data_IF_667899172919
#
_entry.id   IF_667899172919
#
_cell.length_a   1.000
_cell.length_b   1.000
_cell.length_c   1.000
_cell.angle_alpha   90.00
_cell.angle_beta   90.00
_cell.angle_gamma   90.00
#
_symmetry.space_group_name_H-M   'P 1'
#
loop_
_entity.id
_entity.type
_entity.pdbx_description
1 polymer ?
#
# COMPACT_ATOMS: atom_id res chain seq x y z
N UNK A 1 2.24 26.44 -19.84
CA UNK A 1 2.71 25.62 -20.39
C UNK A 1 1.80 24.51 -20.98
N UNK A 2 1.98 23.90 -22.33
CA UNK A 2 1.26 23.20 -22.78
C UNK A 2 2.13 21.85 -22.67
N UNK A 3 1.22 20.75 -22.82
CA UNK A 3 1.48 19.05 -22.50
C UNK A 3 3.09 19.45 -24.13
N UNK A 4 2.29 19.80 -25.04
CA UNK A 4 3.10 19.60 -26.37
C UNK A 4 4.62 20.20 -26.17
N UNK A 5 4.46 21.76 -25.25
CA UNK A 5 6.34 22.29 -25.31
C UNK A 5 6.97 21.39 -24.25
N UNK A 6 6.66 20.30 -23.40
CA UNK A 6 7.36 19.77 -22.79
C UNK A 6 7.94 18.55 -23.45
N UNK A 7 7.02 17.89 -24.39
CA UNK A 7 7.05 16.66 -25.15
C UNK A 7 8.49 17.24 -26.19
N UNK A 8 8.19 18.47 -27.04
CA UNK A 8 8.66 19.20 -27.69
C UNK A 8 10.68 18.75 -27.00
N UNK A 9 10.75 19.66 -25.44
CA UNK A 9 12.48 19.32 -24.94
C UNK A 9 12.81 18.00 -24.93
N UNK A 10 11.52 16.90 -24.28
CA UNK A 10 11.93 15.91 -24.56
C UNK A 10 11.44 14.53 -24.92
N UNK A 11 11.62 14.13 -26.20
CA UNK A 11 11.49 13.01 -26.88
C UNK A 11 10.67 11.61 -26.08
N UNK A 12 11.53 11.25 -24.57
CA UNK A 12 11.68 10.12 -24.15
C UNK A 12 10.91 10.43 -22.78
N UNK A 13 9.68 10.16 -22.53
CA UNK A 13 9.36 9.77 -21.17
C UNK A 13 9.75 9.16 -20.39
N UNK A 14 10.33 9.97 -19.09
CA UNK A 14 11.45 9.70 -18.15
C UNK A 14 10.76 8.47 -17.19
N UNK A 15 9.42 8.94 -16.74
CA UNK A 15 8.68 8.70 -15.57
C UNK A 15 7.93 7.04 -15.76
N UNK A 16 8.16 6.36 -15.64
CA UNK A 16 7.76 5.03 -15.31
C UNK A 16 6.14 4.37 -14.43
N UNK A 17 5.23 4.92 -14.45
CA UNK A 17 3.95 4.79 -13.44
C UNK A 17 3.40 3.66 -14.03
N UNK A 18 3.69 2.82 -14.65
CA UNK A 18 2.77 1.13 -15.03
C UNK A 18 3.51 0.37 -14.69
N UNK A 19 2.61 -0.73 -14.43
CA UNK A 19 3.12 -1.66 -13.68
C UNK A 19 4.17 -2.34 -14.63
N UNK A 20 5.29 -2.84 -14.68
CA UNK A 20 5.65 -4.13 -15.87
C UNK A 20 5.84 -4.89 -15.12
N UNK A 21 5.75 -6.13 -16.50
CA UNK A 21 6.17 -7.67 -16.00
C UNK A 21 7.70 -7.85 -15.53
N UNK A 22 7.75 -8.66 -14.54
CA UNK A 22 8.81 -8.65 -13.79
C UNK A 22 9.11 -8.01 -12.52
N UNK A 23 8.70 -6.99 -12.81
CA UNK A 23 9.25 -5.84 -10.95
C UNK A 23 9.04 -6.50 -9.91
N UNK A 24 8.79 -7.50 -9.80
CA UNK A 24 9.04 -8.60 -8.17
C UNK A 24 9.91 -8.65 -8.17
N UNK A 25 11.48 -8.54 -9.15
CA UNK A 25 12.95 -8.89 -8.77
C UNK A 25 13.68 -8.00 -8.37
N UNK A 26 12.65 -6.61 -8.28
CA UNK A 26 13.23 -5.04 -8.07
C UNK A 26 12.83 -5.49 -6.69
N UNK A 27 11.96 -6.07 -5.89
CA UNK A 27 11.58 -6.05 -4.80
C UNK A 27 12.69 -6.54 -3.95
N UNK A 28 13.73 -5.55 -2.92
CA UNK A 28 15.16 -5.87 -2.30
C UNK A 28 14.22 -6.29 -1.26
N UNK A 29 13.66 -5.86 -0.77
CA UNK A 29 13.01 -5.76 0.90
C UNK A 29 12.07 -6.63 1.52
N UNK A 30 11.65 -6.61 2.64
CA UNK A 30 10.25 -7.68 3.25
C UNK A 30 9.92 -9.16 2.95
N UNK A 31 9.07 -9.51 3.16
CA UNK A 31 9.24 -10.67 3.28
C UNK A 31 8.54 -11.09 1.95
N UNK A 32 9.98 -12.25 1.71
CA UNK A 32 9.45 -13.03 0.32
C UNK A 32 9.93 -15.00 0.17
N UNK A 33 8.41 -15.25 1.20
CA UNK A 33 8.77 -16.49 0.39
C UNK A 33 8.15 -17.53 -0.76
N UNK A 34 8.26 -18.01 -1.63
CA UNK A 34 7.83 -18.46 -2.88
C UNK A 34 6.19 -19.41 -2.57
N UNK A 35 5.30 -18.59 -3.43
CA UNK A 35 4.04 -19.03 -3.03
C UNK A 35 3.43 -18.06 -1.47
N UNK A 36 4.35 -17.37 -1.21
CA UNK A 36 3.21 -17.02 0.24
C UNK A 36 3.58 -15.23 0.39
N UNK A 37 4.45 -14.99 -0.43
CA UNK A 37 4.43 -13.58 -0.65
C UNK A 37 3.66 -12.96 -1.89
N UNK A 38 3.44 -11.27 -1.87
CA UNK A 38 3.26 -10.54 -2.89
C UNK A 38 4.48 -9.42 -2.90
N UNK A 39 4.48 -8.55 -4.29
CA UNK A 39 5.34 -7.35 -4.00
C UNK A 39 4.31 -6.33 -4.45
N UNK A 40 4.86 -5.54 -2.78
CA UNK A 40 3.56 -4.33 -2.94
C UNK A 40 4.47 -3.14 -3.15
N UNK A 41 3.91 -2.00 -4.00
CA UNK A 41 4.45 -1.16 -4.61
C UNK A 41 3.58 0.02 -3.30
N UNK A 42 4.29 0.65 -2.79
CA UNK A 42 4.37 1.15 -1.71
C UNK A 42 3.62 2.44 -1.71
N UNK A 43 3.63 3.32 -2.91
CA UNK A 43 3.07 4.37 -4.01
C UNK A 43 2.15 3.50 -5.02
N UNK A 44 1.32 2.87 -4.56
CA UNK A 44 0.34 2.15 -5.35
C UNK A 44 -0.17 2.52 -7.29
N UNK A 45 0.24 1.85 -8.05
CA UNK A 45 -0.21 2.14 -9.43
C UNK A 45 -1.86 3.03 -9.49
N UNK A 46 -2.41 2.45 -8.76
CA UNK A 46 -4.09 2.54 -8.89
C UNK A 46 -4.18 3.64 -7.97
N UNK A 47 -2.89 4.22 -7.12
CA UNK A 47 -3.29 5.49 -6.62
C UNK A 47 -2.63 6.76 -7.03
N UNK A 48 -0.82 6.29 -7.93
CA UNK A 48 -0.70 7.56 -9.09
C UNK A 48 -1.66 7.59 -10.14
N UNK A 49 -2.66 6.56 -10.66
CA UNK A 49 -3.44 6.36 -12.35
C UNK A 49 -5.00 7.57 -11.38
N UNK A 50 -5.02 7.53 -10.37
CA UNK A 50 -6.30 7.84 -10.43
C UNK A 50 -6.12 9.95 -10.49
N UNK A 51 -4.73 10.13 -10.81
CA UNK A 51 -4.38 11.42 -10.58
C UNK A 51 -5.34 12.04 -11.78
N UNK A 52 -5.49 10.94 -13.22
CA UNK A 52 -6.41 11.27 -14.43
C UNK A 52 -7.82 11.88 -13.92
N UNK A 53 -8.18 11.61 -12.55
CA UNK A 53 -10.00 11.55 -12.86
C UNK A 53 -10.36 12.48 -11.55
N UNK A 54 -9.16 12.11 -10.25
CA UNK A 54 -9.17 13.07 -8.97
C UNK A 54 -9.09 14.24 -9.10
N UNK A 55 -8.24 14.77 -9.57
CA UNK A 55 -7.33 16.30 -10.38
C UNK A 55 -8.87 17.28 -10.14
N UNK A 56 -8.66 19.03 -9.70
CA UNK A 56 -9.75 20.06 -10.33
C UNK A 56 -9.29 19.68 -11.91
N UNK A 57 -10.06 19.63 -12.62
CA UNK A 57 -9.92 19.63 -13.83
C UNK A 57 -10.22 21.40 -14.74
N UNK A 58 -10.17 22.69 -13.24
CA UNK A 58 -10.65 23.91 -13.71
C UNK A 58 -8.47 24.59 -12.75
N UNK A 59 -7.77 25.58 -13.67
CA UNK A 59 -8.43 25.20 -15.22
C UNK A 59 -8.06 24.09 -15.82
N UNK A 60 -8.39 23.93 -16.97
CA UNK A 60 -8.70 22.22 -18.20
C UNK A 60 -6.87 22.20 -18.34
N UNK A 61 -6.24 22.77 -18.01
CA UNK A 61 -4.51 22.98 -18.29
C UNK A 61 -3.85 22.20 -17.25
N UNK A 62 -4.43 22.16 -15.93
CA UNK A 62 -3.89 21.19 -15.14
C UNK A 62 -3.40 20.13 -14.89
N UNK A 63 -4.59 18.84 -15.61
CA UNK A 63 -4.28 17.61 -15.69
C UNK A 63 -3.37 17.32 -16.65
N UNK A 64 -3.13 18.44 -18.09
CA UNK A 64 -1.69 18.42 -19.17
C UNK A 64 -1.12 18.87 -18.48
N UNK A 65 -0.61 19.63 -17.59
CA UNK A 65 0.80 19.80 -16.77
C UNK A 65 1.44 18.78 -15.81
N UNK A 66 0.57 18.69 -15.36
CA UNK A 66 0.86 17.65 -14.60
C UNK A 66 1.28 16.36 -15.38
N UNK A 67 0.99 15.98 -16.18
CA UNK A 67 1.29 14.56 -17.36
C UNK A 67 2.40 15.26 -17.65
N UNK A 68 2.60 16.84 -17.95
CA UNK A 68 3.66 17.33 -18.89
C UNK A 68 4.92 17.39 -17.48
N UNK A 69 4.91 17.75 -16.29
CA UNK A 69 5.45 17.47 -15.53
C UNK A 69 5.91 16.61 -14.94
N UNK A 70 5.47 15.27 -15.09
CA UNK A 70 5.56 13.66 -15.08
C UNK A 70 6.34 13.13 -15.70
N UNK A 71 6.02 13.56 -16.92
CA UNK A 71 6.92 13.06 -18.70
C UNK A 71 8.51 13.14 -17.95
N UNK A 72 8.88 14.00 -17.93
CA UNK A 72 10.41 14.63 -17.38
C UNK A 72 10.73 14.10 -16.32
N UNK A 73 10.24 13.45 -15.39
CA UNK A 73 10.56 12.92 -14.04
C UNK A 73 11.28 11.68 -13.87
N UNK A 74 12.39 11.44 -13.63
CA UNK A 74 13.26 10.09 -13.86
C UNK A 74 12.51 9.30 -12.22
N UNK A 75 10.96 8.99 -12.56
CA UNK A 75 10.89 8.27 -11.42
C UNK A 75 10.14 6.77 -12.33
N UNK A 76 10.75 5.67 -11.39
CA UNK A 76 10.05 4.17 -11.84
C UNK A 76 9.14 4.46 -10.36
N UNK A 77 8.26 3.79 -10.31
CA UNK A 77 6.99 3.01 -10.09
C UNK A 77 7.45 1.28 -9.27
N UNK A 78 8.03 0.80 -10.33
CA UNK A 78 9.14 -0.54 -10.19
C UNK A 78 10.07 -0.63 -9.56
N UNK A 79 10.98 0.72 -8.83
CA UNK A 79 12.02 0.72 -8.82
C UNK A 79 11.54 -0.08 -7.44
N UNK A 80 13.18 -0.37 -6.45
CA UNK A 80 13.09 -0.96 -5.51
C UNK A 80 12.63 -0.55 -4.02
N UNK A 81 12.87 0.95 -4.14
CA UNK A 81 12.55 1.99 -2.94
C UNK A 81 11.39 1.99 -3.32
N UNK A 82 10.31 1.91 -3.62
CA UNK A 82 9.11 2.01 -3.66
C UNK A 82 8.08 0.42 -3.56
N UNK A 83 9.06 -0.69 -3.38
CA UNK A 83 8.52 -1.92 -3.50
C UNK A 83 9.19 -2.55 -2.10
N UNK A 84 8.32 -3.04 -1.25
CA UNK A 84 8.42 -3.80 -0.65
C UNK A 84 7.57 -5.72 -0.24
N UNK A 85 7.78 -6.35 0.18
CA UNK A 85 7.70 -7.96 -0.15
C UNK A 85 6.65 -7.90 1.10
N UNK A 86 5.21 -8.06 0.93
CA UNK A 86 4.35 -8.58 2.22
C UNK A 86 3.78 -10.07 2.05
N UNK A 87 4.01 -10.58 3.08
CA UNK A 87 3.31 -12.07 3.53
C UNK A 87 1.36 -11.72 2.92
N UNK A 88 1.43 -12.91 2.31
CA UNK A 88 -0.31 -13.32 1.97
C UNK A 88 -0.77 -13.78 3.38
N UNK A 89 -2.16 -13.68 3.31
CA UNK A 89 -3.19 -14.31 4.67
C UNK A 89 -3.01 -15.67 4.68
N UNK A 90 -2.50 -16.20 3.68
CA UNK A 90 -2.02 -18.06 3.93
C UNK A 90 -0.56 -18.12 4.75
N UNK A 91 0.56 -17.04 4.44
CA UNK A 91 1.57 -17.22 4.87
C UNK A 91 1.33 -17.36 6.59
N UNK A 92 0.32 -16.38 7.12
CA UNK A 92 0.07 -16.38 8.33
C UNK A 92 -0.72 -17.08 9.23
N UNK A 93 -2.03 -17.49 7.44
CA UNK A 93 -2.80 -18.94 8.57
C UNK A 93 -1.72 -19.93 8.27
N UNK A 94 -1.02 -20.38 7.66
CA UNK A 94 -0.06 -21.62 7.68
C UNK A 94 1.38 -21.71 8.72
N UNK A 95 1.32 -20.62 9.29
CA UNK A 95 2.72 -20.03 9.97
C UNK A 95 2.00 -19.90 11.80
N UNK A 96 0.58 -20.39 11.28
CA UNK A 96 -0.08 -19.35 12.81
C UNK A 96 0.34 -18.35 13.38
N UNK A 97 0.58 -17.05 12.53
CA UNK A 97 0.44 -15.79 12.80
C UNK A 97 2.62 -15.93 12.98
N UNK A 98 3.35 -17.12 13.39
CA UNK A 98 4.44 -16.81 13.44
C UNK A 98 5.69 -16.23 12.21
N UNK A 99 5.06 -16.37 11.67
CA UNK A 99 6.00 -15.92 10.23
C UNK A 99 5.07 -15.08 9.36
N UNK A 100 5.59 -13.92 8.45
CA UNK A 100 6.84 -12.82 9.17
C UNK A 100 6.92 -12.32 10.68
N UNK A 101 7.25 -12.03 11.19
CA UNK A 101 6.72 -11.28 12.39
C UNK A 101 6.43 -9.50 12.04
N UNK A 102 5.80 -8.79 12.27
CA UNK A 102 5.45 -7.20 12.19
C UNK A 102 5.33 -7.28 10.99
N UNK A 103 5.17 -7.78 10.01
CA UNK A 103 4.34 -6.88 8.49
C UNK A 103 2.72 -7.42 8.35
N UNK A 104 1.91 -6.15 8.12
CA UNK A 104 0.89 -6.10 7.66
C UNK A 104 0.91 -7.69 5.83
N UNK A 105 -0.47 -8.01 6.04
CA UNK A 105 -0.99 -9.03 4.84
C UNK A 105 -1.24 -8.15 3.62
N UNK A 106 -0.73 -8.11 2.39
CA UNK A 106 -1.19 -7.72 1.24
C UNK A 106 -2.23 -7.89 0.75
N UNK A 107 -3.33 -8.34 1.51
CA UNK A 107 -4.77 -8.32 0.92
C UNK A 107 -5.42 -7.60 1.92
N UNK A 108 -5.40 -7.47 3.02
CA UNK A 108 -5.99 -7.10 4.38
C UNK A 108 -5.98 -5.63 4.19
N UNK A 109 -6.83 -4.63 3.86
CA UNK A 109 -7.16 -3.48 3.72
C UNK A 109 -6.56 -2.76 2.80
N UNK A 110 -6.19 -3.51 2.20
CA UNK A 110 -5.13 -2.66 0.69
C UNK A 110 -6.20 -1.79 -0.32
N UNK A 111 -7.28 -2.40 -1.19
CA UNK A 111 -8.07 -1.49 -1.94
C UNK A 111 -9.39 -1.65 -1.02
N UNK A 112 -9.75 -1.20 -0.20
CA UNK A 112 -11.40 -1.62 0.75
C UNK A 112 -11.39 0.18 0.78
N UNK A 113 -12.52 0.80 1.03
CA UNK A 113 -12.89 2.25 1.44
C UNK A 113 -12.81 2.41 2.66
N UNK A 114 -11.71 3.24 2.53
CA UNK A 114 -10.69 3.52 4.02
C UNK A 114 -9.30 3.02 4.23
N UNK A 115 -9.21 2.17 3.03
CA UNK A 115 -8.39 1.21 2.63
C UNK A 115 -6.57 2.08 2.55
N UNK A 116 -5.78 1.07 2.63
CA UNK A 116 -4.43 1.61 1.96
C UNK A 116 -4.13 3.08 1.21
N UNK A 117 -4.76 1.86 -0.43
CA UNK A 117 -4.88 2.69 -1.82
C UNK A 117 -5.39 3.78 -1.69
N UNK A 118 -6.80 4.35 -0.33
CA UNK A 118 -7.20 5.88 -0.29
C UNK A 118 -6.56 6.55 0.18
N UNK A 119 -6.04 6.21 1.29
CA UNK A 119 -4.79 6.60 2.15
C UNK A 119 -3.46 6.98 1.17
N UNK A 120 -2.96 6.45 0.69
CA UNK A 120 -1.93 6.67 -0.23
C UNK A 120 -2.57 8.02 -1.68
N UNK A 121 -3.42 7.66 -2.44
CA UNK A 121 -3.99 8.78 -3.06
C UNK A 121 -4.24 9.85 -2.60
N UNK A 122 -5.31 10.08 -1.25
CA UNK A 122 -5.34 11.08 -0.68
C UNK A 122 -3.99 12.14 -0.32
N UNK A 123 -3.31 11.49 0.17
CA UNK A 123 -1.75 11.63 0.58
C UNK A 123 -0.98 12.58 -0.50
N UNK A 124 -1.07 11.54 -2.23
CA UNK A 124 -0.09 12.34 -2.67
C UNK A 124 -1.09 13.55 -3.73
N UNK A 125 -2.71 13.80 -3.81
CA UNK A 125 -3.82 14.48 -3.97
C UNK A 125 -3.03 16.17 -3.10
N UNK A 126 -3.05 15.91 -1.78
CA UNK A 126 -2.74 16.65 -0.63
C UNK A 126 -1.27 17.34 -1.02
N UNK A 127 -0.59 16.77 -1.25
CA UNK A 127 1.16 16.51 -0.80
C UNK A 127 2.04 16.85 -1.98
N UNK A 128 1.79 15.99 -3.30
CA UNK A 128 2.38 16.38 -4.44
C UNK A 128 1.75 17.01 -5.32
N UNK A 129 0.33 16.83 -5.66
CA UNK A 129 0.00 16.72 -6.71
C UNK A 129 -0.83 18.76 -6.76
N UNK A 130 -1.51 18.81 -5.55
CA UNK A 130 -1.97 20.15 -5.22
C UNK A 130 -0.58 21.18 -5.27
N UNK A 131 0.12 20.73 -4.48
CA UNK A 131 1.68 21.30 -4.15
C UNK A 131 2.32 21.80 -5.49
N UNK A 132 2.15 20.49 -6.77
CA UNK A 132 2.73 21.15 -8.03
C UNK A 132 2.13 22.20 -8.20
N UNK A 133 0.20 22.43 -8.20
CA UNK A 133 -0.67 22.93 -9.28
C UNK A 133 -0.23 24.57 -9.10
N UNK A 134 -0.49 24.74 -7.51
CA UNK A 134 0.03 25.72 -7.19
C UNK A 134 1.42 26.90 -7.61
N UNK A 135 2.07 26.09 -7.95
CA UNK A 135 3.28 26.68 -8.27
C UNK A 135 2.98 26.66 -9.99
N UNK A 136 2.31 26.51 -10.34
CA UNK A 136 1.61 26.29 -11.96
C UNK A 136 2.12 27.61 -12.72
N UNK A 137 1.96 28.92 -12.00
CA UNK A 137 2.25 30.38 -12.73
C UNK A 137 3.91 30.72 -12.42
N UNK A 138 4.43 29.85 -11.41
CA UNK A 138 6.03 29.99 -11.51
C UNK A 138 7.18 29.71 -12.97
N UNK A 139 5.82 28.37 -13.35
CA UNK A 139 6.95 27.54 -14.52
C UNK A 139 7.93 27.03 -14.84
N UNK A 140 8.66 26.97 -13.67
CA UNK A 140 9.81 26.22 -13.02
C UNK A 140 9.56 24.92 -11.77
N UNK A 141 9.16 23.89 -12.75
CA UNK A 141 9.10 22.35 -12.20
C UNK A 141 10.22 21.88 -11.79
N UNK A 142 10.18 22.29 -10.43
CA UNK A 142 12.01 21.94 -10.27
C UNK A 142 11.63 19.94 -10.31
N UNK A 143 12.02 19.58 -10.93
CA UNK A 143 11.84 17.90 -11.49
C UNK A 143 12.48 17.03 -10.33
N UNK A 144 13.43 17.43 -9.89
CA UNK A 144 13.80 16.97 -8.31
C UNK A 144 13.27 17.62 -7.04
N UNK A 145 12.81 18.43 -6.71
CA UNK A 145 11.74 18.28 -6.15
C UNK A 145 10.56 17.38 -6.39
N UNK A 146 9.90 17.29 -7.42
CA UNK A 146 8.78 16.41 -7.78
C UNK A 146 9.36 14.55 -7.54
N UNK A 147 10.57 14.38 -8.03
CA UNK A 147 11.15 13.04 -7.55
C UNK A 147 11.08 12.91 -6.03
N UNK A 148 11.88 13.80 -5.56
CA UNK A 148 12.04 13.72 -3.88
C UNK A 148 10.61 13.46 -2.96
N UNK A 149 9.42 14.23 -3.93
CA UNK A 149 8.13 14.31 -2.95
C UNK A 149 7.50 12.73 -3.10
N UNK A 150 7.80 12.25 -4.47
CA UNK A 150 7.46 10.75 -4.42
C UNK A 150 7.99 9.73 -3.90
N UNK A 151 9.43 10.04 -3.76
CA UNK A 151 10.20 9.15 -2.60
C UNK A 151 9.98 9.39 -1.42
N UNK A 152 9.62 10.27 -1.11
CA UNK A 152 9.76 10.67 0.44
C UNK A 152 8.24 9.86 0.59
N UNK A 153 7.10 9.97 -0.24
CA UNK A 153 6.13 9.48 0.04
C UNK A 153 6.37 8.26 -0.29
N UNK A 154 6.97 7.11 -0.53
CA UNK A 154 7.34 6.01 -0.52
C UNK A 154 8.10 5.65 0.73
N UNK A 155 8.26 6.36 1.27
CA UNK A 155 9.37 6.51 2.25
C UNK A 155 8.61 6.34 3.83
N UNK A 156 8.16 7.43 3.69
CA UNK A 156 6.91 7.71 4.89
C UNK A 156 5.75 6.22 5.26
N UNK A 157 5.07 5.96 3.83
CA UNK A 157 4.24 4.94 3.41
C UNK A 157 4.57 3.64 3.92
N UNK A 158 6.27 3.16 3.83
CA UNK A 158 6.89 2.07 3.77
C UNK A 158 6.90 1.76 5.61
N UNK A 159 7.36 3.01 6.17
CA UNK A 159 7.56 3.26 7.67
C UNK A 159 5.89 2.86 8.12
N UNK A 160 5.10 3.83 7.83
CA UNK A 160 3.42 3.21 8.10
C UNK A 160 3.18 1.77 8.02
N UNK A 161 3.48 0.88 6.95
CA UNK A 161 3.07 -0.33 6.66
C UNK A 161 3.95 -1.20 7.74
N UNK A 162 5.60 -0.66 8.25
CA UNK A 162 6.34 -1.39 9.26
C UNK A 162 5.45 -1.59 10.42
N UNK A 163 5.29 0.09 10.90
CA UNK A 163 4.53 -0.02 12.02
C UNK A 163 3.02 -0.44 12.24
N UNK A 164 2.56 -0.85 11.14
CA UNK A 164 1.44 -1.22 11.01
C UNK A 164 1.33 -2.40 11.62
N UNK A 165 2.26 -3.41 11.06
CA UNK A 165 2.37 -4.73 10.96
C UNK A 165 3.07 -4.86 12.94
N UNK A 166 3.75 -3.76 13.83
CA UNK A 166 3.69 -4.10 15.24
C UNK A 166 2.64 -3.79 15.76
N UNK A 167 1.24 -3.27 15.48
CA UNK A 167 0.11 -2.92 16.76
C UNK A 167 -0.32 -3.50 16.74
N UNK A 168 -0.45 -3.41 18.77
CA UNK A 168 -1.33 -4.22 20.09
C UNK A 168 -0.43 -5.34 20.18
N UNK A 169 0.83 -5.44 19.96
CA UNK A 169 2.06 -6.42 20.18
C UNK A 169 2.37 -7.18 19.31
N UNK A 170 2.32 -7.04 17.69
CA UNK A 170 2.55 -7.56 16.87
C UNK A 170 1.99 -8.66 16.30
N UNK A 171 2.01 -9.11 14.89
CA UNK A 171 0.76 -10.63 14.41
C UNK A 171 1.28 -11.38 14.82
N UNK A 172 2.00 -11.95 15.60
CA UNK A 172 2.35 -13.36 16.71
C UNK A 172 1.42 -13.14 17.65
N UNK A 173 2.09 -12.11 18.62
CA UNK A 173 1.14 -12.15 19.85
C UNK A 173 -0.53 -11.89 19.74
N UNK A 174 -1.06 -11.02 18.63
CA UNK A 174 -2.45 -10.92 18.23
C UNK A 174 -2.92 -11.94 17.65
N UNK A 175 -2.32 -13.00 17.02
CA UNK A 175 -3.00 -14.08 16.15
C UNK A 175 -2.94 -15.55 17.34
N UNK A 176 -2.02 -15.55 18.52
CA UNK A 176 -2.58 -16.76 20.04
C UNK A 176 -2.98 -16.31 20.39
N UNK A 177 -3.73 -14.83 20.82
CA UNK A 177 -4.40 -14.42 21.58
C UNK A 177 -5.74 -13.99 21.35
N UNK A 178 -5.95 -14.06 19.60
CA UNK A 178 -7.06 -13.65 18.72
C UNK A 178 -8.72 -14.03 19.50
N UNK A 179 -8.50 -15.47 20.21
CA UNK A 179 -9.77 -15.80 20.66
C UNK A 179 -10.06 -14.74 22.18
N UNK A 180 -9.15 -14.56 22.80
CA UNK A 180 -9.15 -14.44 24.11
C UNK A 180 -9.98 -12.78 24.23
N UNK A 181 -10.83 -12.61 25.27
CA UNK A 181 -11.63 -11.66 25.82
C UNK A 181 -10.80 -10.28 25.37
N UNK A 182 -11.48 -9.15 25.06
CA UNK A 182 -10.33 -7.80 25.41
C UNK A 182 -9.21 -8.14 23.75
N UNK A 183 -9.07 -9.00 23.22
CA UNK A 183 -8.58 -9.12 21.99
C UNK A 183 -9.12 -9.58 20.79
N UNK A 184 -10.41 -9.94 20.96
CA UNK A 184 -10.84 -10.88 19.46
C UNK A 184 -11.46 -9.97 18.97
N UNK A 185 -11.47 -8.32 19.03
CA UNK A 185 -12.07 -7.47 18.38
C UNK A 185 -10.56 -6.35 18.02
N UNK A 186 -9.23 -6.64 18.15
CA UNK A 186 -8.42 -6.21 17.95
C UNK A 186 -6.71 -6.63 17.22
N UNK A 187 -7.34 -8.40 17.35
CA UNK A 187 -6.07 -9.53 16.96
C UNK A 187 -5.98 -9.32 15.65
N UNK A 188 -6.57 -8.74 14.54
CA UNK A 188 -6.87 -8.35 13.02
C UNK A 188 -5.81 -7.13 12.52
N UNK A 189 -5.46 -6.36 13.89
CA UNK A 189 -4.79 -4.71 13.67
C UNK A 189 -3.58 -4.74 12.94
N UNK A 190 -2.67 -5.79 13.42
CA UNK A 190 -1.37 -6.02 12.59
C UNK A 190 -0.79 -6.57 11.20
N UNK A 191 -2.33 -7.07 11.17
CA UNK A 191 -2.74 -7.77 10.05
C UNK A 191 -3.11 -7.30 8.40
N UNK A 192 -3.54 -5.83 8.55
CA UNK A 192 -3.91 -4.82 7.98
C UNK A 192 -3.29 -3.47 7.80
N UNK A 193 -2.87 -3.36 6.34
CA UNK A 193 -2.49 -2.33 5.70
C UNK A 193 -3.28 -1.03 6.31
N UNK A 194 -4.39 -1.07 6.31
CA UNK A 194 -4.97 0.21 6.76
C UNK A 194 -4.54 1.21 8.32
N UNK A 195 -4.81 2.13 7.88
CA UNK A 195 -4.71 3.05 9.63
C UNK A 195 -5.81 2.58 9.56
N UNK A 196 -7.31 2.06 9.61
CA UNK A 196 -8.59 1.97 10.49
C UNK A 196 -9.02 0.60 9.53
N UNK A 197 -7.97 0.05 10.71
CA UNK A 197 -8.85 -1.84 10.38
C UNK A 197 -9.93 -2.39 10.18
N UNK A 198 -10.49 -2.53 9.39
CA UNK A 198 -11.52 -3.13 9.34
C UNK A 198 -12.06 -4.23 10.16
N UNK A 199 -13.02 -4.71 10.67
CA UNK A 199 -13.32 -5.21 12.02
C UNK A 199 -13.58 -6.85 11.14
N UNK A 200 -12.95 -7.91 11.91
CA UNK A 200 -12.42 -9.08 11.19
C UNK A 200 -12.58 -10.38 12.74
N UNK A 201 -13.66 -11.01 12.23
CA UNK A 201 -14.47 -12.13 13.15
C UNK A 201 -12.51 -13.53 13.70
N UNK A 202 -12.22 -13.58 14.87
CA UNK A 202 -11.11 -14.44 14.82
C UNK A 202 -11.55 -15.85 14.54
N UNK A 203 -12.71 -16.29 14.10
CA UNK A 203 -13.08 -17.72 13.72
C UNK A 203 -13.93 -18.59 15.28
N UNK A 204 -13.80 -19.66 15.15
CA UNK A 204 -14.56 -20.14 16.17
C UNK A 204 -12.88 -21.23 16.95
N UNK A 205 -12.80 -20.97 18.45
CA UNK A 205 -11.69 -21.12 19.12
C UNK A 205 -11.93 -22.88 19.22
N UNK A 206 -10.82 -23.67 19.12
CA UNK A 206 -10.86 -25.45 18.62
C UNK A 206 -11.47 -25.68 20.46
N UNK A 207 -11.25 -24.92 21.56
CA UNK A 207 -11.64 -25.67 22.63
C UNK A 207 -13.27 -25.37 22.84
N UNK A 208 -14.32 -24.36 21.81
CA UNK A 208 -15.65 -24.72 21.44
C UNK A 208 -15.60 -25.78 20.51
N UNK A 209 -14.80 -26.11 20.14
CA UNK A 209 -15.19 -27.58 18.64
C UNK A 209 -14.88 -28.21 19.48
N UNK A 210 -14.05 -28.86 20.37
CA UNK A 210 -13.91 -29.73 21.11
C UNK A 210 -14.89 -30.18 22.20
N UNK A 211 -15.40 -28.96 22.94
CA UNK A 211 -16.80 -29.10 23.91
C UNK A 211 -17.77 -29.78 22.65
N UNK A 212 -18.14 -29.16 21.75
CA UNK A 212 -18.98 -29.71 20.69
C UNK A 212 -18.95 -31.14 20.25
N UNK A 213 -17.83 -31.42 19.85
CA UNK A 213 -17.49 -32.90 19.64
C UNK A 213 -17.42 -34.04 20.86
N UNK A 214 -17.21 -33.25 21.93
CA UNK A 214 -17.77 -34.29 23.12
C UNK A 214 -19.32 -34.16 23.55
N UNK A 215 -19.61 -33.14 23.37
CA UNK A 215 -21.45 -33.20 23.55
C UNK A 215 -22.04 -33.92 22.35
N UNK A 216 -21.53 -34.43 21.38
CA UNK A 216 -22.50 -35.41 20.10
C UNK A 216 -21.59 -36.51 20.83
N UNK A 217 -22.15 -36.72 21.70
CA UNK A 217 -22.39 -38.24 21.66
C UNK A 217 -22.63 -39.19 20.74
N UNK A 218 -22.32 -39.63 19.10
CA UNK A 218 -22.76 -40.34 18.47
C UNK A 218 -23.05 -41.58 18.95
N UNK A 219 -24.53 -41.86 18.70
CA UNK A 219 -25.19 -43.41 19.12
C UNK A 219 -24.53 -44.01 18.44
N UNK A 220 -23.46 -45.17 18.47
CA UNK A 220 -23.28 -46.29 18.10
C UNK A 220 -24.52 -47.03 18.12
#
# INVERSE_FOLDING_TARGET
>A
MSLAKHIAKTRKREVVTERVNGFQTNCTTGFKRTGYWEAHHIVCVSSVGKRKVDYPKSPPELADYLEACLWVTPWDINAAHNLIGLPSNRQYRDSNGESPEDLPSHQVDHNTRGGYTEEVSKYLMENVWCSLTEKKEVHDVDIATLKAELESASSMFRERLESRGARNGGTKFCWKNRHEEGFARKWYYPFSMGKKPSHRSPGVSYSLLDSIFKKIKLPF
#
